data_IF_741802141952
#
_entry.id   IF_741802141952
#
_cell.length_a   1.000
_cell.length_b   1.000
_cell.length_c   1.000
_cell.angle_alpha   90.00
_cell.angle_beta   90.00
_cell.angle_gamma   90.00
#
_symmetry.space_group_name_H-M   'P 1'
#
loop_
_entity.id
_entity.type
_entity.pdbx_description
1 polymer ?
#
# COMPACT_ATOMS: atom_id res chain seq x y z
N UNK A 1 38.42 8.83 7.76
CA UNK A 1 37.76 7.81 8.64
C UNK A 1 36.42 8.61 8.63
N UNK A 2 35.84 10.19 8.75
CA UNK A 2 34.61 10.20 8.57
C UNK A 2 34.31 9.88 7.22
N UNK A 3 34.59 10.67 5.96
CA UNK A 3 34.18 10.30 4.39
C UNK A 3 33.70 8.93 4.05
N UNK A 4 34.70 7.61 4.72
CA UNK A 4 34.61 6.38 4.68
C UNK A 4 33.22 6.04 5.19
N UNK A 5 32.47 6.66 6.06
CA UNK A 5 31.60 6.22 7.10
C UNK A 5 30.24 6.29 6.00
N UNK A 6 30.57 8.20 5.80
CA UNK A 6 29.23 8.66 4.73
C UNK A 6 29.52 7.80 2.98
N UNK A 7 30.30 7.69 2.75
CA UNK A 7 30.03 7.01 1.48
C UNK A 7 29.77 5.87 1.54
N UNK A 8 29.66 4.78 3.24
CA UNK A 8 28.94 3.55 3.32
C UNK A 8 27.93 3.82 3.43
N UNK A 9 26.96 4.86 4.02
CA UNK A 9 26.03 4.80 4.20
C UNK A 9 25.31 5.48 2.40
N UNK A 10 25.70 6.29 1.62
CA UNK A 10 25.39 6.67 0.70
C UNK A 10 25.03 4.97 -0.41
N UNK A 11 25.85 4.11 -0.52
CA UNK A 11 25.67 2.82 -0.97
C UNK A 11 24.91 2.24 -0.48
N UNK A 12 24.86 2.23 0.81
CA UNK A 12 23.29 1.33 1.23
C UNK A 12 21.98 1.76 1.09
N UNK A 13 22.27 3.37 1.10
CA UNK A 13 20.69 4.08 0.76
C UNK A 13 20.08 3.90 -0.42
N UNK A 14 21.50 3.64 -1.48
CA UNK A 14 21.03 3.36 -2.99
C UNK A 14 20.46 2.02 -3.32
N UNK A 15 21.28 1.21 -2.37
CA UNK A 15 20.81 -0.43 -2.47
C UNK A 15 19.06 -0.70 -1.91
N UNK A 16 19.18 0.23 -0.93
CA UNK A 16 17.45 0.18 -0.20
C UNK A 16 16.62 0.76 -0.66
N UNK A 17 17.26 2.26 -1.28
CA UNK A 17 16.09 2.30 -2.56
C UNK A 17 15.82 1.48 -3.85
N UNK A 18 16.85 0.94 -4.33
CA UNK A 18 16.34 0.22 -5.76
C UNK A 18 15.40 -1.35 -5.18
N UNK A 19 15.57 -1.53 -3.63
CA UNK A 19 14.67 -3.23 -3.37
C UNK A 19 13.71 -2.60 -3.44
N UNK A 20 13.43 -1.30 -2.24
CA UNK A 20 12.29 -0.51 -1.90
C UNK A 20 11.04 -0.21 -3.23
N UNK A 21 12.31 0.59 -4.73
CA UNK A 21 11.58 1.13 -5.59
C UNK A 21 10.77 -0.36 -6.56
N UNK A 22 11.70 -1.51 -6.68
CA UNK A 22 11.53 -2.66 -7.09
C UNK A 22 9.74 -3.28 -6.32
N UNK A 23 10.34 -3.15 -5.34
CA UNK A 23 8.74 -4.17 -4.12
C UNK A 23 7.98 -2.88 -4.34
N UNK A 24 7.60 -1.69 -4.49
CA UNK A 24 6.98 -0.47 -4.59
C UNK A 24 5.96 -0.86 -5.99
N UNK A 25 6.95 -1.02 -6.97
CA UNK A 25 6.31 -1.59 -8.25
C UNK A 25 6.01 -2.72 -8.09
N UNK A 26 6.31 -3.77 -7.61
CA UNK A 26 5.84 -5.46 -7.37
C UNK A 26 4.10 -5.15 -6.66
N UNK A 27 4.08 -4.28 -5.71
CA UNK A 27 2.76 -4.24 -5.05
C UNK A 27 1.77 -3.27 -5.74
N UNK A 28 2.32 -2.40 -6.60
CA UNK A 28 1.14 -1.69 -7.47
C UNK A 28 0.90 -2.58 -8.73
N UNK A 29 1.34 -3.29 -8.58
CA UNK A 29 0.99 -4.49 -10.49
C UNK A 29 -0.62 -5.29 -9.86
N UNK A 30 -1.59 -4.81 -11.03
CA UNK A 30 -2.62 -5.44 -10.88
C UNK A 30 -2.61 -6.98 -11.48
N UNK A 31 -3.21 -7.74 -9.85
CA UNK A 31 -3.38 -9.34 -10.36
C UNK A 31 -2.33 -10.03 -9.71
N UNK A 32 -1.13 -8.98 -9.29
CA UNK A 32 0.11 -10.35 -8.57
C UNK A 32 -0.43 -10.48 -6.91
N UNK A 33 -0.12 -11.59 -6.57
CA UNK A 33 -0.28 -11.50 -4.77
C UNK A 33 1.51 -11.43 -4.46
N UNK A 34 1.69 -10.16 -3.52
CA UNK A 34 2.61 -9.94 -3.34
C UNK A 34 3.05 -11.02 -1.59
N UNK A 35 4.02 -11.37 -2.72
CA UNK A 35 4.83 -12.96 -1.37
C UNK A 35 5.82 -12.47 -0.83
N UNK A 36 6.24 -11.38 -1.02
CA UNK A 36 7.66 -11.20 -0.45
C UNK A 36 7.66 -9.69 0.98
N UNK A 37 6.03 -10.46 1.97
CA UNK A 37 5.96 -9.42 2.67
C UNK A 37 7.37 -9.79 4.25
N UNK A 38 7.81 -10.90 4.35
CA UNK A 38 9.19 -10.81 4.76
C UNK A 38 10.19 -9.46 5.04
N UNK A 39 10.49 -9.90 3.46
CA UNK A 39 11.78 -9.34 3.48
C UNK A 39 11.56 -7.87 2.88
N UNK A 40 9.92 -7.19 3.07
CA UNK A 40 9.76 -5.66 2.57
C UNK A 40 9.93 -5.67 4.23
N UNK A 41 9.50 -5.72 4.85
CA UNK A 41 9.71 -5.69 6.76
C UNK A 41 11.12 -5.45 7.09
N UNK A 42 11.57 -6.70 6.93
CA UNK A 42 13.39 -6.52 7.09
C UNK A 42 14.19 -5.19 6.38
N UNK A 43 13.60 -4.81 5.56
CA UNK A 43 14.27 -3.61 4.94
C UNK A 43 13.55 -2.39 5.66
N UNK A 44 12.16 -2.23 5.85
CA UNK A 44 11.70 -1.43 6.61
C UNK A 44 12.56 -1.05 7.77
N UNK A 45 12.48 -2.73 8.78
CA UNK A 45 13.64 -2.70 10.04
C UNK A 45 14.91 -2.03 9.27
N UNK A 46 15.44 -2.26 8.38
CA UNK A 46 16.53 -1.99 8.01
C UNK A 46 16.98 -0.41 7.71
N UNK A 47 15.71 0.40 7.61
CA UNK A 47 15.27 1.89 7.33
C UNK A 47 15.70 2.46 8.52
N UNK A 48 14.45 1.66 9.59
CA UNK A 48 14.70 2.57 10.63
C UNK A 48 15.80 3.01 11.47
N UNK A 49 16.70 1.87 11.66
CA UNK A 49 17.65 1.40 12.39
C UNK A 49 18.64 2.59 11.61
N UNK A 50 18.59 2.96 10.19
CA UNK A 50 19.59 3.95 9.32
C UNK A 50 19.14 5.25 10.05
N UNK A 51 18.00 5.62 10.07
CA UNK A 51 17.30 6.84 10.74
C UNK A 51 17.87 6.76 12.57
N UNK A 52 17.65 5.81 13.20
CA UNK A 52 18.38 6.09 14.60
C UNK A 52 19.64 6.42 14.66
N UNK A 53 20.29 5.55 13.47
CA UNK A 53 22.03 5.65 13.12
C UNK A 53 22.40 7.30 12.71
N UNK A 54 21.57 7.41 12.25
CA UNK A 54 21.89 9.10 11.57
C UNK A 54 21.46 10.37 12.62
N UNK A 55 20.22 9.72 12.99
CA UNK A 55 19.81 10.82 13.92
C UNK A 55 20.82 10.88 15.20
N UNK A 56 21.16 9.99 15.79
CA UNK A 56 22.54 9.90 16.42
C UNK A 56 23.68 10.46 15.84
N UNK A 57 23.91 10.32 15.18
CA UNK A 57 25.30 11.24 14.14
C UNK A 57 25.16 12.39 14.16
N UNK A 58 23.97 12.69 14.11
CA UNK A 58 23.08 14.36 13.78
C UNK A 58 23.42 15.13 15.03
N UNK A 59 23.19 14.31 16.38
CA UNK A 59 22.97 15.09 17.43
C UNK A 59 24.51 15.18 17.65
N UNK A 60 25.14 14.26 18.01
CA UNK A 60 26.82 14.10 18.19
C UNK A 60 27.49 15.19 17.18
N UNK A 61 27.66 15.07 16.03
CA UNK A 61 28.31 16.18 15.33
C UNK A 61 27.56 17.76 15.95
N UNK A 62 26.80 17.98 15.75
CA UNK A 62 25.64 19.31 15.85
C UNK A 62 26.56 19.56 17.94
N UNK A 63 26.45 18.73 18.60
CA UNK A 63 26.83 19.50 19.76
C UNK A 63 28.76 19.02 19.82
N UNK A 64 29.57 18.47 19.05
CA UNK A 64 30.25 18.77 18.48
C UNK A 64 31.16 20.26 17.83
N UNK A 65 30.09 20.76 16.67
CA UNK A 65 30.60 22.05 15.85
C UNK A 65 30.23 23.08 17.40
N UNK A 66 28.98 23.16 18.28
CA UNK A 66 28.79 23.69 19.51
C UNK A 66 30.38 24.22 20.35
N UNK A 67 30.50 22.66 20.36
CA UNK A 67 31.88 22.66 21.48
C UNK A 67 32.85 23.18 20.74
N UNK A 68 33.33 23.06 19.58
CA UNK A 68 34.19 23.73 18.24
C UNK A 68 33.79 25.55 18.53
N UNK A 69 32.70 25.52 18.42
CA UNK A 69 32.31 27.43 18.35
C UNK A 69 32.42 27.76 19.70
N UNK A 70 32.62 27.45 20.54
CA UNK A 70 32.72 27.55 22.36
C UNK A 70 34.09 27.25 22.98
N UNK A 71 34.77 26.97 21.97
CA UNK A 71 36.01 26.85 22.32
C UNK A 71 37.13 28.51 21.98
N UNK A 72 37.23 28.81 23.42
CA UNK A 72 38.08 30.24 23.24
C UNK A 72 39.70 29.96 22.15
N UNK A 73 39.57 31.09 21.82
CA UNK A 73 41.01 31.33 20.69
C UNK A 73 41.95 30.96 21.80
N UNK A 74 42.87 29.98 21.29
CA UNK A 74 43.95 29.38 21.63
C UNK A 74 45.03 30.74 21.25
N UNK A 75 45.54 31.09 22.48
CA UNK A 75 47.03 32.29 21.79
C UNK A 75 47.98 31.43 20.71
N UNK A 76 47.48 31.61 19.67
CA UNK A 76 48.65 30.58 19.12
C UNK A 76 48.22 31.23 17.76
N UNK A 77 49.48 30.66 16.60
CA UNK A 77 49.70 30.96 15.12
C UNK A 77 48.30 31.23 14.38
N UNK A 78 48.51 32.00 13.30
CA UNK A 78 47.58 32.02 12.34
C UNK A 78 47.32 30.35 11.44
N UNK A 79 48.56 29.52 11.68
CA UNK A 79 48.27 27.98 10.94
C UNK A 79 47.24 27.27 12.01
N UNK A 80 47.21 27.82 13.47
CA UNK A 80 46.26 26.77 14.41
C UNK A 80 44.50 27.34 13.48
N UNK A 81 44.45 28.76 13.75
CA UNK A 81 43.46 29.28 13.19
C UNK A 81 42.72 28.66 12.23
N UNK A 82 43.40 28.73 11.13
CA UNK A 82 43.03 27.89 9.98
C UNK A 82 42.44 26.54 9.61
N UNK A 83 43.15 25.80 10.84
CA UNK A 83 42.89 24.36 10.94
C UNK A 83 41.58 24.43 11.67
N UNK A 84 41.50 24.97 12.61
CA UNK A 84 39.90 25.28 13.14
C UNK A 84 39.24 25.43 12.05
N UNK A 85 38.88 26.70 11.52
CA UNK A 85 38.36 26.78 10.19
C UNK A 85 37.80 25.55 9.61
N UNK A 86 38.75 24.74 8.79
CA UNK A 86 39.26 23.72 7.81
C UNK A 86 37.95 23.07 8.79
N UNK A 87 38.80 22.64 10.15
CA UNK A 87 37.62 21.28 10.62
C UNK A 87 36.32 21.99 11.11
N UNK A 88 35.81 23.16 11.46
CA UNK A 88 34.69 23.58 11.12
C UNK A 88 33.95 23.20 10.11
N UNK A 89 34.35 23.96 8.82
CA UNK A 89 33.64 23.96 7.30
C UNK A 89 33.45 22.02 7.02
N UNK A 90 34.67 21.24 7.63
CA UNK A 90 34.53 19.90 7.28
C UNK A 90 33.30 19.42 8.14
N UNK A 91 33.19 19.25 9.53
CA UNK A 91 32.26 19.07 10.28
C UNK A 91 30.58 19.77 9.70
N UNK A 92 30.79 20.48 9.05
CA UNK A 92 29.12 21.28 8.51
C UNK A 92 28.71 20.17 7.36
N UNK A 93 29.96 20.21 6.66
CA UNK A 93 29.58 19.76 5.10
C UNK A 93 29.08 17.88 5.98
N UNK A 94 29.77 17.33 7.10
CA UNK A 94 29.10 16.01 6.95
C UNK A 94 28.07 16.08 7.89
N UNK A 95 27.26 16.88 8.54
CA UNK A 95 26.19 17.04 9.20
C UNK A 95 25.13 17.35 8.08
N UNK A 96 25.55 18.49 7.03
CA UNK A 96 24.76 17.93 5.94
C UNK A 96 24.28 16.73 4.87
N UNK A 97 25.78 16.30 5.11
CA UNK A 97 25.27 14.43 4.28
C UNK A 97 24.34 13.67 4.99
N UNK A 98 25.05 14.39 6.66
CA UNK A 98 23.61 13.30 7.78
C UNK A 98 22.42 13.53 7.32
N UNK A 99 22.23 14.77 7.10
CA UNK A 99 20.85 15.75 6.97
C UNK A 99 19.78 14.90 5.73
N UNK A 100 20.49 15.01 5.19
CA UNK A 100 20.16 14.57 3.19
C UNK A 100 19.82 12.79 3.25
N UNK A 101 20.58 12.04 4.07
CA UNK A 101 20.63 10.81 4.31
C UNK A 101 19.25 10.43 5.07
N UNK A 102 18.89 11.43 6.36
CA UNK A 102 17.95 11.58 7.23
C UNK A 102 16.55 11.75 6.28
N UNK A 103 16.23 12.69 5.60
CA UNK A 103 15.51 13.07 4.81
C UNK A 103 14.74 12.32 3.83
N UNK A 104 16.59 11.54 3.14
CA UNK A 104 15.72 10.34 2.08
C UNK A 104 14.95 9.34 2.54
N UNK A 105 15.50 8.56 4.17
CA UNK A 105 15.20 7.45 4.42
C UNK A 105 13.50 8.12 5.07
N UNK A 106 13.50 8.72 5.13
CA UNK A 106 11.71 9.21 5.75
C UNK A 106 11.05 9.47 4.51
N UNK A 107 11.72 9.67 3.87
CA UNK A 107 10.77 9.60 2.84
C UNK A 107 10.65 8.64 1.83
N UNK A 108 11.54 7.34 1.78
CA UNK A 108 11.23 6.17 1.57
C UNK A 108 10.30 5.33 2.51
N UNK A 109 10.45 5.49 3.70
CA UNK A 109 9.31 4.62 4.90
C UNK A 109 8.00 5.31 4.45
N UNK A 110 8.16 6.69 4.11
CA UNK A 110 6.67 7.35 3.71
C UNK A 110 5.98 6.79 2.57
N UNK A 111 6.64 6.90 1.58
CA UNK A 111 6.14 6.34 0.02
C UNK A 111 6.23 4.71 -0.05
N UNK A 112 6.79 3.75 0.90
CA UNK A 112 6.71 2.71 1.52
C UNK A 112 5.65 1.98 2.03
N UNK A 113 5.27 2.80 2.99
CA UNK A 113 4.05 2.80 4.04
C UNK A 113 2.54 3.15 2.98
N UNK A 114 2.67 4.27 2.03
CA UNK A 114 1.79 4.81 0.96
C UNK A 114 1.45 3.63 0.12
N UNK A 115 2.68 2.74 -0.31
CA UNK A 115 2.39 1.50 -1.59
C UNK A 115 1.96 0.72 -0.92
N UNK A 116 2.47 0.20 0.18
CA UNK A 116 1.22 -0.91 1.28
C UNK A 116 0.33 -0.51 1.21
N UNK A 117 -0.47 0.61 1.85
CA UNK A 117 -1.75 1.64 1.90
C UNK A 117 -2.46 0.69 0.75
N UNK A 118 -1.87 1.59 -0.27
CA UNK A 118 -2.84 1.62 -2.15
C UNK A 118 -2.94 -0.30 -2.04
N UNK A 119 -2.02 -0.75 -1.66
CA UNK A 119 -2.22 -2.19 -1.90
C UNK A 119 -3.87 -3.14 -1.84
N UNK A 120 -3.37 -2.59 -0.17
CA UNK A 120 -4.79 -3.03 0.58
C UNK A 120 -5.90 -2.57 0.31
N UNK A 121 -6.09 -1.44 -0.07
CA UNK A 121 -6.99 -0.53 -0.98
C UNK A 121 -7.62 -1.21 -1.79
N UNK A 122 -6.81 -1.32 -2.79
CA UNK A 122 -6.82 -2.01 -4.19
C UNK A 122 -7.35 -3.54 -3.88
N UNK A 123 -6.52 -4.19 -2.87
CA UNK A 123 -7.39 -5.59 -2.57
C UNK A 123 -8.70 -5.68 -2.20
N UNK A 124 -8.92 -4.82 -1.15
CA UNK A 124 -10.36 -4.27 -0.31
C UNK A 124 -11.25 -3.90 -1.45
N UNK A 125 -11.47 -3.40 -2.73
CA UNK A 125 -12.61 -2.60 -3.28
C UNK A 125 -12.61 -4.23 -4.38
N UNK A 126 -11.28 -4.80 -4.54
CA UNK A 126 -11.33 -6.20 -5.38
C UNK A 126 -12.21 -7.29 -4.49
N UNK A 127 -12.59 -7.52 -3.28
CA UNK A 127 -13.18 -8.18 -2.46
C UNK A 127 -14.40 -7.74 -2.26
N UNK A 128 -14.89 -6.20 -2.31
CA UNK A 128 -15.97 -5.61 -2.33
C UNK A 128 -16.43 -5.82 -4.36
N UNK A 129 -16.11 -5.45 -4.92
CA UNK A 129 -15.92 -6.34 -6.09
C UNK A 129 -16.82 -7.47 -6.59
N UNK A 130 -16.28 -8.49 -5.90
CA UNK A 130 -16.21 -9.51 -5.47
C UNK A 130 -18.04 -10.04 -5.23
N UNK A 131 -18.40 -9.17 -3.70
CA UNK A 131 -18.97 -9.79 -2.76
C UNK A 131 -20.38 -8.77 -3.63
N UNK A 132 -20.49 -7.93 -4.45
CA UNK A 132 -21.44 -7.32 -5.10
C UNK A 132 -21.79 -8.45 -6.23
N UNK A 133 -21.20 -9.23 -7.00
CA UNK A 133 -21.28 -9.61 -7.97
C UNK A 133 -22.22 -10.97 -7.36
N UNK A 134 -21.44 -11.48 -6.58
CA UNK A 134 -22.17 -12.58 -5.75
C UNK A 134 -23.30 -12.62 -5.43
N UNK A 135 -24.14 -11.36 -4.67
CA UNK A 135 -24.52 -10.64 -3.78
C UNK A 135 -25.72 -10.61 -5.10
N UNK A 136 -24.99 -9.75 -6.04
CA UNK A 136 -26.15 -9.78 -7.45
C UNK A 136 -26.95 -10.82 -7.77
N UNK A 137 -25.59 -12.54 -7.94
CA UNK A 137 -25.97 -13.79 -8.52
C UNK A 137 -27.19 -13.82 -7.62
N UNK A 138 -27.22 -14.10 -6.29
CA UNK A 138 -27.96 -14.79 -5.16
C UNK A 138 -29.17 -14.08 -5.22
N UNK A 139 -29.38 -12.80 -5.70
CA UNK A 139 -30.58 -11.75 -5.23
C UNK A 139 -31.00 -12.56 -6.37
N UNK A 140 -30.70 -12.74 -7.89
CA UNK A 140 -31.47 -13.53 -9.04
C UNK A 140 -31.92 -14.45 -8.80
N UNK A 141 -30.81 -15.70 -8.44
CA UNK A 141 -31.14 -16.91 -8.23
C UNK A 141 -31.95 -17.54 -7.31
N UNK A 142 -32.33 -16.60 -5.99
CA UNK A 142 -33.21 -17.12 -4.97
C UNK A 142 -34.23 -16.93 -5.05
N UNK A 143 -34.95 -15.99 -5.42
CA UNK A 143 -36.58 -16.22 -6.23
C UNK A 143 -36.79 -16.85 -7.21
N UNK A 144 -36.03 -17.48 -7.67
CA UNK A 144 -36.01 -18.46 -9.26
C UNK A 144 -36.14 -19.85 -8.44
N UNK A 145 -35.15 -20.13 -7.56
CA UNK A 145 -34.85 -21.23 -6.93
C UNK A 145 -36.12 -21.53 -5.69
N UNK A 146 -36.87 -20.44 -5.06
CA UNK A 146 -37.92 -20.65 -4.54
C UNK A 146 -39.61 -20.97 -5.19
N UNK A 147 -39.58 -20.61 -6.34
CA UNK A 147 -40.48 -20.70 -7.42
C UNK A 147 -40.02 -22.12 -7.69
N UNK A 148 -39.19 -22.71 -8.35
CA UNK A 148 -38.81 -23.92 -8.67
C UNK A 148 -38.97 -25.09 -7.52
N UNK A 149 -38.81 -24.47 -6.43
CA UNK A 149 -39.01 -25.33 -5.24
C UNK A 149 -40.22 -25.85 -4.92
N UNK A 150 -41.25 -24.38 -5.17
CA UNK A 150 -42.07 -24.98 -4.88
C UNK A 150 -43.48 -25.70 -5.86
N UNK A 151 -43.21 -25.03 -7.28
CA UNK A 151 -43.94 -26.18 -8.33
C UNK A 151 -42.99 -27.38 -8.32
N UNK A 152 -41.83 -27.96 -7.90
CA UNK A 152 -41.15 -29.33 -7.46
C UNK A 152 -42.01 -29.68 -6.13
N UNK A 153 -42.48 -28.93 -5.39
CA UNK A 153 -43.33 -30.15 -4.51
C UNK A 153 -44.70 -30.68 -4.61
N UNK A 154 -44.49 -31.94 -3.79
CA UNK A 154 -45.51 -33.47 -4.71
C UNK A 154 -46.95 -32.81 -3.47
N UNK A 155 -47.08 -31.75 -3.47
CA UNK A 155 -48.41 -31.38 -2.82
C UNK A 155 -49.59 -31.21 -4.25
N UNK A 156 -50.66 -31.97 -3.51
CA UNK A 156 -51.81 -32.32 -4.39
C UNK A 156 -53.06 -31.21 -4.67
N UNK A 157 -52.66 -29.99 -3.39
CA UNK A 157 -53.08 -29.14 -3.42
C UNK A 157 -53.02 -27.98 -3.95
N UNK A 158 -51.56 -28.03 -4.55
CA UNK A 158 -50.72 -26.86 -5.37
C UNK A 158 -52.00 -26.09 -6.56
N UNK A 159 -51.90 -24.89 -6.03
CA UNK A 159 -52.83 -23.98 -7.41
C UNK A 159 -52.09 -24.27 -8.55
N UNK A 160 -52.76 -24.21 -9.75
CA UNK A 160 -51.78 -24.32 -11.00
C UNK A 160 -50.89 -25.39 -11.69
N UNK A 161 -51.00 -26.24 -10.66
CA UNK A 161 -50.09 -27.61 -11.65
C UNK A 161 -51.10 -28.57 -12.43
N UNK A 162 -52.28 -28.28 -12.34
CA UNK A 162 -53.30 -29.52 -12.75
C UNK A 162 -54.28 -28.76 -13.90
N UNK A 163 -53.13 -27.15 -14.47
CA UNK A 163 -53.41 -26.65 -15.54
C UNK A 163 -52.85 -26.63 -16.47
N UNK A 164 -53.39 -27.10 -17.77
CA UNK A 164 -52.03 -26.60 -18.98
C UNK A 164 -51.27 -25.94 -19.20
N UNK A 165 -51.61 -24.86 -18.59
CA UNK A 165 -51.20 -23.46 -18.68
C UNK A 165 -50.34 -23.12 -17.30
N UNK A 166 -50.04 -24.11 -16.62
CA UNK A 166 -49.77 -23.27 -15.33
C UNK A 166 -48.08 -23.69 -15.25
N UNK A 167 -47.23 -24.54 -16.25
CA UNK A 167 -45.90 -24.64 -16.58
C UNK A 167 -45.59 -23.19 -17.22
N UNK A 168 -46.17 -22.70 -17.80
CA UNK A 168 -46.08 -21.28 -19.01
C UNK A 168 -46.16 -19.86 -17.85
N UNK A 169 -47.14 -20.68 -16.95
CA UNK A 169 -47.13 -18.87 -16.19
C UNK A 169 -45.76 -19.11 -14.73
N UNK A 170 -45.80 -20.32 -14.27
CA UNK A 170 -44.62 -20.20 -14.15
C UNK A 170 -43.29 -19.61 -14.89
N UNK A 171 -42.94 -20.15 -15.94
CA UNK A 171 -41.75 -20.09 -16.73
C UNK A 171 -41.63 -18.28 -16.83
N UNK A 172 -43.14 -17.76 -17.48
CA UNK A 172 -43.40 -16.11 -17.50
C UNK A 172 -43.15 -15.29 -16.07
N UNK A 173 -43.92 -15.99 -14.91
CA UNK A 173 -43.10 -15.27 -13.97
C UNK A 173 -41.64 -15.26 -13.27
N UNK A 174 -40.68 -16.40 -13.25
CA UNK A 174 -39.30 -16.87 -13.87
C UNK A 174 -38.66 -15.46 -14.44
N UNK A 175 -39.02 -15.50 -15.85
CA UNK A 175 -38.77 -14.79 -16.72
C UNK A 175 -38.88 -13.29 -16.07
N UNK A 176 -39.86 -12.67 -15.99
CA UNK A 176 -40.49 -11.58 -15.78
C UNK A 176 -39.32 -10.71 -14.46
N UNK A 177 -39.31 -11.89 -13.52
CA UNK A 177 -38.51 -11.46 -12.11
C UNK A 177 -37.12 -11.39 -12.57
N UNK A 178 -36.82 -11.96 -13.16
CA UNK A 178 -35.23 -12.64 -13.76
C UNK A 178 -34.66 -10.81 -14.34
N UNK A 179 -35.56 -10.81 -15.51
CA UNK A 179 -35.59 -9.42 -16.52
C UNK A 179 -35.46 -8.20 -15.62
N UNK A 180 -36.33 -8.28 -14.64
CA UNK A 180 -36.74 -6.78 -13.54
C UNK A 180 -35.29 -6.82 -12.94
N UNK A 181 -34.99 -8.14 -12.17
CA UNK A 181 -33.74 -7.65 -11.13
C UNK A 181 -32.52 -7.14 -11.99
N UNK A 182 -31.97 -7.79 -12.83
CA UNK A 182 -30.88 -8.04 -13.90
C UNK A 182 -31.33 -6.21 -14.54
N UNK A 183 -32.43 -5.81 -14.97
CA UNK A 183 -32.27 -4.74 -15.32
C UNK A 183 -32.33 -3.22 -13.99
N UNK A 184 -32.85 -3.79 -12.94
CA UNK A 184 -32.62 -3.02 -11.71
C UNK A 184 -30.83 -3.19 -11.30
N UNK A 185 -30.29 -4.10 -11.35
CA UNK A 185 -28.66 -4.14 -10.76
C UNK A 185 -27.99 -3.33 -11.95
N UNK A 186 -28.24 -3.21 -13.00
CA UNK A 186 -27.81 -2.76 -14.52
C UNK A 186 -27.76 -1.30 -14.28
N UNK A 187 -29.03 -0.53 -14.11
CA UNK A 187 -29.38 0.69 -14.30
C UNK A 187 -28.58 1.16 -12.49
N UNK A 188 -29.15 0.46 -11.46
CA UNK A 188 -27.85 0.49 -10.62
C UNK A 188 -26.74 0.94 -10.34
N UNK A 189 -26.05 0.80 -11.52
CA UNK A 189 -24.45 0.37 -11.68
C UNK A 189 -23.59 -0.81 -11.19
N UNK A 190 -24.67 -1.45 -10.36
CA UNK A 190 -23.90 -2.47 -9.75
C UNK A 190 -22.70 -3.74 -10.47
N UNK A 191 -23.27 -3.93 -11.23
CA UNK A 191 -22.58 -4.85 -12.60
C UNK A 191 -21.54 -3.84 -13.66
N UNK A 192 -21.85 -2.43 -13.67
CA UNK A 192 -21.27 -1.18 -14.83
C UNK A 192 -19.19 -1.38 -14.84
N UNK A 193 -19.15 -1.62 -12.95
CA UNK A 193 -17.43 -1.46 -12.59
C UNK A 193 -16.52 -2.61 -12.70
N UNK A 194 -17.04 -3.31 -12.93
CA UNK A 194 -16.03 -4.77 -13.44
C UNK A 194 -14.91 -4.75 -14.72
N UNK A 195 -15.18 -3.60 -15.15
CA UNK A 195 -14.88 -3.54 -17.21
C UNK A 195 -13.69 -2.18 -17.21
N UNK A 196 -13.04 -1.90 -15.95
CA UNK A 196 -12.16 -0.55 -16.43
C UNK A 196 -11.03 -1.26 -15.15
N UNK A 197 -10.04 -2.02 -15.66
CA UNK A 197 -8.61 -2.30 -14.93
C UNK A 197 -7.62 -3.02 -16.58
#
# INVERSE_FOLDING_TARGET
>A
MVNHIVDNYLDLRRELSRQLDHWQAELLRPRTRFGNWGALLDARLNLHQLDEICEDQRTAVRAWLEALDSWSEPEGSAAALRELDLLKVRSRDVLEHIERVVTHVRRLEHSTETAVQMHFSVQSNRTNDIMRTLTALTAVFLPLNLIAGIFGMNFEFLPLIHQQHGFWWAMAAMGLISITLVALFWRKRYLARTGQG
#
